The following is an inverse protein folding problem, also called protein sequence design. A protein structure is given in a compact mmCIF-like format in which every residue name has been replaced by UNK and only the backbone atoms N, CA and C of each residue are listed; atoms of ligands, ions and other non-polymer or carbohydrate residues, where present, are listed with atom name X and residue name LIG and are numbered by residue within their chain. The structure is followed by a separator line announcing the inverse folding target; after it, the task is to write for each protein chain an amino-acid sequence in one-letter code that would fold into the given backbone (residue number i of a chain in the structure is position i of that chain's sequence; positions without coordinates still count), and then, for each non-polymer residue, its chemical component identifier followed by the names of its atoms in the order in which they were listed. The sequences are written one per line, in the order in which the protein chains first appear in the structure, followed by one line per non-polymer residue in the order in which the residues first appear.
data_IF_163467024206
#
_entry.id   IF_163467024206
#
_cell.length_a   1.000
_cell.length_b   1.000
_cell.length_c   1.000
_cell.angle_alpha   90.00
_cell.angle_beta   90.00
_cell.angle_gamma   90.00
#
_symmetry.space_group_name_H-M   'P 1'
#
loop_
_entity.id
_entity.type
_entity.pdbx_description
1 polymer ?
#
# COMPACT_ATOMS: atom_id res chain seq x y z
N UNK A 1 -44.34 2.56 -3.69
CA UNK A 1 -43.46 2.38 -2.63
C UNK A 1 -43.36 1.95 -1.58
N UNK A 2 -44.18 0.71 -1.78
CA UNK A 2 -43.97 -0.81 -0.89
C UNK A 2 -43.12 -1.41 -1.59
N UNK A 3 -42.83 -1.46 -2.80
CA UNK A 3 -41.81 -2.39 -3.78
C UNK A 3 -40.82 -2.20 -3.57
N UNK A 4 -40.02 -1.42 -3.09
CA UNK A 4 -38.42 -0.79 -2.80
C UNK A 4 -37.70 -1.31 -2.06
N UNK A 5 -39.11 -1.43 -0.45
CA UNK A 5 -38.45 -1.56 0.90
C UNK A 5 -37.95 -3.54 0.96
N UNK A 6 -38.60 -4.05 -0.14
CA UNK A 6 -38.73 -5.78 -0.27
C UNK A 6 -37.16 -6.04 -0.73
N UNK A 7 -37.11 -5.23 -1.94
CA UNK A 7 -35.49 -5.46 -2.33
C UNK A 7 -34.41 -4.71 -1.86
N UNK A 8 -34.28 -3.87 -1.24
CA UNK A 8 -33.01 -3.63 -0.01
C UNK A 8 -33.17 -4.64 1.64
N UNK A 9 -34.30 -4.92 1.93
CA UNK A 9 -34.10 -6.48 2.58
C UNK A 9 -33.59 -7.41 2.34
N UNK A 10 -34.19 -7.94 1.18
CA UNK A 10 -33.80 -9.16 0.68
C UNK A 10 -32.16 -9.39 0.28
N UNK A 11 -31.75 -8.03 -0.14
CA UNK A 11 -30.30 -7.83 -0.01
C UNK A 11 -29.46 -7.60 0.59
N UNK A 12 -29.89 -7.26 1.88
CA UNK A 12 -29.20 -7.54 3.45
C UNK A 12 -29.58 -8.87 4.06
N UNK A 13 -30.31 -9.29 3.61
CA UNK A 13 -30.65 -10.79 4.34
C UNK A 13 -30.17 -12.10 3.40
N UNK A 14 -29.55 -11.86 2.30
CA UNK A 14 -28.69 -12.92 1.23
C UNK A 14 -27.42 -11.94 1.29
N UNK A 15 -26.90 -10.80 1.63
CA UNK A 15 -25.74 -10.18 1.98
C UNK A 15 -25.20 -10.79 3.47
N UNK A 16 -26.03 -10.85 4.02
CA UNK A 16 -25.82 -11.65 5.83
C UNK A 16 -25.47 -13.16 5.17
N UNK A 17 -26.44 -13.59 4.61
CA UNK A 17 -26.18 -15.40 3.95
C UNK A 17 -25.28 -15.45 3.16
N UNK A 18 -24.79 -14.81 2.39
CA UNK A 18 -23.69 -14.77 1.30
C UNK A 18 -21.76 -14.78 2.22
N UNK A 19 -22.37 -13.55 3.44
CA UNK A 19 -20.85 -13.21 4.23
C UNK A 19 -20.70 -14.41 5.03
N UNK A 20 -22.18 -15.19 5.50
CA UNK A 20 -21.87 -16.34 6.51
C UNK A 20 -21.35 -17.73 5.65
N UNK A 21 -22.10 -17.57 4.08
CA UNK A 21 -21.38 -18.70 3.58
C UNK A 21 -19.81 -18.60 2.77
N UNK A 22 -19.47 -17.02 2.68
CA UNK A 22 -17.86 -16.95 2.20
C UNK A 22 -17.11 -17.24 3.17
N UNK A 23 -17.85 -17.00 4.95
CA UNK A 23 -16.60 -17.35 6.18
C UNK A 23 -16.87 -18.31 6.43
N UNK A 24 -17.80 -19.43 6.40
CA UNK A 24 -18.14 -21.49 6.39
C UNK A 24 -16.94 -21.57 4.95
N UNK A 25 -17.12 -20.93 3.91
CA UNK A 25 -15.95 -21.52 2.55
C UNK A 25 -14.50 -21.24 2.95
N UNK A 26 -14.11 -19.69 3.49
CA UNK A 26 -13.15 -19.43 4.04
C UNK A 26 -12.62 -20.54 5.30
N UNK A 27 -13.19 -20.74 5.98
CA UNK A 27 -12.81 -21.81 6.92
C UNK A 27 -12.43 -23.11 6.25
N UNK A 28 -13.45 -23.97 5.67
CA UNK A 28 -13.22 -25.22 4.67
C UNK A 28 -11.95 -24.91 3.85
N UNK A 29 -11.50 -23.71 3.54
CA UNK A 29 -10.34 -23.32 2.30
C UNK A 29 -9.21 -23.60 2.98
N UNK A 30 -9.09 -23.03 4.49
CA UNK A 30 -7.89 -22.65 5.56
C UNK A 30 -7.60 -23.84 5.57
N UNK A 31 -8.86 -25.13 6.03
CA UNK A 31 -8.44 -26.58 5.91
C UNK A 31 -7.90 -27.28 5.34
N UNK A 32 -7.69 -27.08 3.82
CA UNK A 32 -7.74 -27.88 2.89
C UNK A 32 -6.09 -27.23 2.16
N UNK A 33 -4.67 -28.25 2.11
CA UNK A 33 -3.85 -27.55 1.55
C UNK A 33 -3.72 -27.65 0.11
N UNK A 34 -3.80 -26.64 -0.73
CA UNK A 34 -3.46 -26.27 -2.24
C UNK A 34 -4.61 -25.30 -2.43
N UNK A 35 -3.60 -24.39 -3.56
CA UNK A 35 -4.37 -23.81 -5.07
C UNK A 35 -5.36 -24.70 -5.74
N UNK A 36 -6.54 -24.67 -5.85
CA UNK A 36 -7.17 -25.81 -6.51
C UNK A 36 -8.25 -24.67 -7.24
N UNK A 37 -8.64 -25.12 -8.43
CA UNK A 37 -9.59 -24.34 -8.96
C UNK A 37 -10.85 -23.62 -8.34
N UNK A 38 -11.09 -24.61 -7.39
CA UNK A 38 -12.53 -24.14 -6.71
C UNK A 38 -11.86 -22.29 -5.94
N UNK A 39 -10.55 -22.23 -5.68
CA UNK A 39 -10.10 -21.17 -5.34
C UNK A 39 -10.73 -19.78 -6.64
N UNK A 40 -10.58 -20.43 -7.34
CA UNK A 40 -10.57 -19.40 -8.35
C UNK A 40 -12.29 -18.85 -8.46
N UNK A 41 -12.61 -19.60 -8.60
CA UNK A 41 -14.03 -19.77 -8.69
C UNK A 41 -14.73 -18.90 -7.05
N UNK A 42 -14.62 -19.54 -6.20
CA UNK A 42 -14.52 -18.55 -4.66
C UNK A 42 -13.81 -17.37 -4.72
N UNK A 43 -13.16 -16.70 -4.95
CA UNK A 43 -12.29 -15.35 -5.35
C UNK A 43 -13.24 -14.44 -6.23
N UNK A 44 -13.68 -15.19 -7.22
CA UNK A 44 -14.55 -14.46 -8.76
C UNK A 44 -16.08 -14.09 -7.45
N UNK A 45 -16.46 -15.20 -6.59
CA UNK A 45 -17.77 -14.67 -6.34
C UNK A 45 -17.35 -13.69 -5.41
N UNK A 46 -16.58 -13.52 -4.14
CA UNK A 46 -16.31 -13.16 -3.26
C UNK A 46 -15.77 -11.86 -3.93
N UNK A 47 -15.07 -11.39 -5.13
CA UNK A 47 -14.92 -10.10 -5.35
C UNK A 47 -16.11 -9.55 -6.07
N UNK A 48 -17.16 -10.47 -7.17
CA UNK A 48 -18.68 -9.76 -6.96
C UNK A 48 -19.26 -8.78 -5.95
N UNK A 49 -19.43 -10.18 -5.05
CA UNK A 49 -19.82 -9.89 -3.70
C UNK A 49 -19.38 -8.55 -3.18
N UNK A 50 -17.50 -8.44 -2.92
CA UNK A 50 -17.32 -7.23 -2.34
C UNK A 50 -17.55 -5.59 -3.58
N UNK A 51 -17.58 -6.07 -4.87
CA UNK A 51 -18.14 -4.80 -5.36
C UNK A 51 -19.49 -4.28 -5.09
N UNK A 52 -20.31 -5.32 -4.92
CA UNK A 52 -21.67 -4.69 -4.52
C UNK A 52 -22.33 -4.37 -3.06
N UNK A 53 -21.06 -4.77 -2.27
CA UNK A 53 -21.10 -4.12 -1.01
C UNK A 53 -20.36 -2.79 -0.83
N UNK A 54 -19.41 -2.83 -1.69
CA UNK A 54 -18.88 -1.40 -1.57
C UNK A 54 -17.56 -1.71 -0.50
N UNK A 55 -17.15 -2.69 -0.06
CA UNK A 55 -15.94 -2.98 0.52
C UNK A 55 -14.36 -3.13 -0.39
N UNK A 56 -14.20 -1.78 -0.48
CA UNK A 56 -12.78 -2.20 -1.35
C UNK A 56 -11.30 -2.38 -0.80
N UNK A 57 -11.68 -2.27 0.50
CA UNK A 57 -10.24 -3.10 1.14
C UNK A 57 -10.23 -4.68 0.71
N UNK A 58 -11.55 -5.81 1.58
CA UNK A 58 -11.40 -6.81 0.86
C UNK A 58 -11.79 -7.53 -0.50
N UNK A 59 -12.17 -6.76 -1.39
CA UNK A 59 -12.20 -6.65 -2.63
C UNK A 59 -10.81 -6.67 -2.89
N UNK A 60 -10.19 -6.10 -2.71
CA UNK A 60 -8.27 -5.48 -3.69
C UNK A 60 -7.84 -7.03 -2.80
N UNK A 61 -8.03 -7.52 -2.18
CA UNK A 61 -7.20 -8.70 -0.77
C UNK A 61 -7.80 -9.97 -1.55
N UNK A 62 -8.78 -10.09 -1.81
CA UNK A 62 -9.03 -11.61 -2.61
C UNK A 62 -9.11 -11.60 -3.70
N UNK A 63 -9.04 -10.03 -4.65
CA UNK A 63 -8.72 -10.34 -6.26
C UNK A 63 -7.17 -9.97 -6.27
N UNK A 64 -6.04 -9.53 -5.39
CA UNK A 64 -4.86 -10.14 -5.42
C UNK A 64 -4.37 -11.84 -5.48
N UNK A 65 -5.35 -12.11 -4.49
CA UNK A 65 -5.72 -13.43 -3.94
C UNK A 65 -5.58 -14.58 -5.96
N UNK A 66 -6.86 -14.43 -6.14
CA UNK A 66 -7.08 -14.13 -7.63
C UNK A 66 -6.42 -14.31 -8.74
N UNK A 67 -5.96 -13.04 -8.34
CA UNK A 67 -4.52 -13.07 -9.45
C UNK A 67 -3.45 -14.33 -9.27
N UNK A 68 -3.21 -14.16 -7.75
CA UNK A 68 -1.95 -14.84 -8.02
C UNK A 68 -2.52 -16.62 -7.89
N UNK A 69 -3.92 -17.24 -8.10
CA UNK A 69 -4.36 -18.24 -8.26
C UNK A 69 -4.41 -18.52 -10.26
N UNK A 70 -4.23 -18.13 -10.80
CA UNK A 70 -4.50 -17.81 -12.20
C UNK A 70 -3.50 -17.32 -13.45
N UNK A 71 -2.95 -18.30 -14.17
CA UNK A 71 -2.00 -18.05 -14.93
C UNK A 71 -2.67 -16.69 -15.53
N UNK A 72 -2.06 -15.45 -16.22
CA UNK A 72 -2.28 -14.53 -16.95
C UNK A 72 -2.90 -14.61 -18.67
N UNK A 73 -2.83 -16.25 -18.62
CA UNK A 73 -2.68 -16.47 -20.24
C UNK A 73 -4.50 -17.27 -20.26
N UNK A 74 -5.20 -17.35 -19.43
CA UNK A 74 -6.57 -18.33 -19.64
C UNK A 74 -7.45 -17.47 -19.59
N UNK A 75 -7.08 -16.20 -19.60
CA UNK A 75 -8.34 -14.89 -19.71
C UNK A 75 -7.67 -14.28 -20.77
N UNK A 76 -9.29 -13.65 -21.29
CA UNK A 76 -9.19 -12.83 -22.66
C UNK A 76 -8.78 -10.98 -22.05
N UNK A 77 -7.79 -10.60 -23.00
CA UNK A 77 -6.96 -9.14 -22.84
C UNK A 77 -8.16 -8.23 -22.22
N UNK A 78 -9.40 -8.22 -22.66
CA UNK A 78 -10.74 -7.30 -22.23
C UNK A 78 -11.10 -7.41 -21.08
N UNK A 79 -11.11 -8.49 -20.57
CA UNK A 79 -11.54 -8.62 -18.88
C UNK A 79 -10.34 -8.65 -17.98
N UNK A 80 -9.33 -8.92 -17.88
CA UNK A 80 -7.98 -8.57 -17.80
C UNK A 80 -7.73 -7.05 -17.87
N UNK A 81 -8.04 -5.91 -18.72
CA UNK A 81 -8.06 -4.96 -18.45
C UNK A 81 -9.09 -4.25 -17.62
N UNK A 82 -10.15 -4.38 -17.90
CA UNK A 82 -11.41 -4.44 -16.78
C UNK A 82 -11.03 -4.54 -15.24
N UNK A 83 -10.46 -5.76 -14.94
CA UNK A 83 -10.17 -6.44 -13.67
C UNK A 83 -9.09 -5.71 -12.92
N UNK A 84 -8.04 -5.46 -13.73
CA UNK A 84 -6.82 -4.63 -13.24
C UNK A 84 -7.61 -2.94 -13.21
N UNK A 85 -8.46 -2.27 -13.85
CA UNK A 85 -8.68 -0.97 -14.17
C UNK A 85 -9.70 -1.12 -12.49
N UNK A 86 -10.29 -1.80 -12.07
CA UNK A 86 -11.39 -1.98 -10.78
C UNK A 86 -10.12 -2.43 -9.64
N UNK A 87 -9.59 -3.17 -10.05
CA UNK A 87 -8.27 -3.70 -8.70
C UNK A 87 -7.40 -2.24 -8.64
N UNK A 88 -6.90 -1.53 -9.66
CA UNK A 88 -6.53 0.10 -9.39
C UNK A 88 -6.93 1.01 -8.61
N UNK A 89 -8.37 1.29 -8.88
CA UNK A 89 -9.33 1.71 -8.32
C UNK A 89 -9.72 1.59 -6.64
N UNK A 90 -9.77 -0.23 -6.65
CA UNK A 90 -10.38 -0.42 -5.15
C UNK A 90 -8.74 -0.28 -3.97
N UNK A 91 -7.82 -0.59 -5.15
CA UNK A 91 -6.50 -0.24 -4.26
C UNK A 91 -6.23 1.09 -3.63
N UNK A 92 -6.76 2.15 -4.51
CA UNK A 92 -6.71 3.70 -4.37
C UNK A 92 -7.68 3.54 -2.93
N UNK A 93 -9.38 3.63 -3.36
CA UNK A 93 -9.88 3.58 -2.68
C UNK A 93 -10.06 3.07 -0.98
N UNK A 94 -9.48 1.87 -0.88
CA UNK A 94 -9.22 0.92 0.14
C UNK A 94 -8.32 1.67 1.23
N UNK A 95 -9.10 2.08 2.14
CA UNK A 95 -8.76 2.22 3.38
C UNK A 95 -7.54 0.86 4.26
N UNK A 96 -6.57 1.37 4.20
CA UNK A 96 -5.82 0.30 5.18
C UNK A 96 -4.33 -0.44 3.88
N UNK A 97 -5.08 -0.12 2.65
CA UNK A 97 -3.52 -0.72 1.22
C UNK A 97 -2.93 0.61 1.29
N UNK A 98 -1.80 0.07 1.74
CA UNK A 98 -0.48 1.41 1.50
C UNK A 98 0.50 0.43 1.04
N UNK A 99 0.35 -1.17 0.67
CA UNK A 99 1.33 -1.51 -0.39
C UNK A 99 0.73 -1.84 -1.96
N UNK A 100 1.41 -0.56 -2.57
CA UNK A 100 1.14 -0.35 -4.01
C UNK A 100 2.43 -0.86 -4.67
N UNK A 101 3.39 -1.33 -4.20
CA UNK A 101 4.15 -2.02 -4.77
C UNK A 101 3.91 -3.59 -5.76
N UNK A 102 3.32 -4.06 -4.58
CA UNK A 102 2.76 -5.66 -4.89
C UNK A 102 2.02 -5.37 -6.31
N UNK A 103 1.17 -4.71 -6.11
CA UNK A 103 0.58 -4.77 -7.68
C UNK A 103 1.31 -3.84 -8.99
N UNK A 104 2.07 -3.10 -8.59
CA UNK A 104 3.01 -2.39 -9.69
C UNK A 104 4.08 -3.37 -10.75
N UNK A 105 4.47 -4.38 -9.47
CA UNK A 105 5.48 -5.39 -10.03
C UNK A 105 4.65 -6.46 -11.06
N UNK A 106 2.87 -6.67 -10.77
CA UNK A 106 2.17 -7.75 -10.94
C UNK A 106 2.23 -7.30 -12.82
N UNK A 107 2.39 -8.18 -13.61
CA UNK A 107 2.02 -7.71 -15.19
C UNK A 107 1.23 -7.74 -15.64
N UNK A 108 0.03 -7.65 -15.09
CA UNK A 108 -1.26 -7.11 -15.48
C UNK A 108 -1.66 -5.76 -15.50
N UNK A 109 -0.70 -5.12 -14.57
CA UNK A 109 -0.27 -3.23 -15.18
C UNK A 109 0.33 -3.25 -16.24
N UNK A 110 1.25 -3.92 -16.67
CA UNK A 110 2.49 -4.10 -18.15
C UNK A 110 1.20 -3.86 -19.35
N UNK A 111 0.12 -4.64 -19.20
CA UNK A 111 -0.77 -4.92 -20.26
C UNK A 111 -1.97 -3.53 -20.16
N UNK A 112 -1.68 -2.65 -19.34
CA UNK A 112 -2.65 -1.31 -19.23
C UNK A 112 -1.80 -0.61 -19.83
N UNK A 113 -0.41 -0.80 -19.84
CA UNK A 113 0.07 0.59 -20.02
C UNK A 113 -0.35 0.89 -22.06
N UNK A 114 -0.40 -0.43 -23.07
CA UNK A 114 -0.51 -0.06 -23.92
C UNK A 114 -1.64 0.77 -24.25
N UNK A 115 -2.77 0.42 -23.33
CA UNK A 115 -4.07 1.54 -23.50
C UNK A 115 -4.59 2.76 -22.91
N UNK A 116 -5.55 3.12 -23.47
CA UNK A 116 -6.02 4.85 -22.40
C UNK A 116 -6.42 4.99 -21.17
N UNK A 117 -5.73 4.35 -20.30
CA UNK A 117 -5.32 4.17 -18.79
C UNK A 117 -4.09 4.50 -18.34
N UNK A 118 -3.23 4.57 -18.84
CA UNK A 118 -1.92 5.49 -18.19
C UNK A 118 -2.11 5.89 -17.25
N UNK A 119 -2.59 7.17 -17.38
CA UNK A 119 -3.07 7.88 -15.59
C UNK A 119 -2.96 7.43 -14.99
N UNK A 120 -3.84 6.40 -14.27
CA UNK A 120 -4.34 4.92 -13.43
C UNK A 120 -2.51 4.66 -12.91
N UNK A 121 -1.62 4.12 -13.83
CA UNK A 121 -0.35 3.55 -13.55
C UNK A 121 0.45 4.67 -13.05
N UNK A 122 0.43 6.16 -13.41
CA UNK A 122 1.11 7.60 -13.67
C UNK A 122 0.83 7.69 -12.12
N UNK A 123 -0.44 7.81 -11.85
CA UNK A 123 -0.97 8.16 -10.07
C UNK A 123 -0.71 6.90 -9.37
N UNK A 124 -1.15 5.59 -10.24
CA UNK A 124 -0.18 4.84 -8.98
C UNK A 124 1.58 5.02 -8.51
N UNK A 125 2.24 5.54 -9.48
CA UNK A 125 3.70 5.58 -9.32
C UNK A 125 3.92 6.84 -8.34
N UNK A 126 2.95 7.88 -8.83
CA UNK A 126 2.92 8.95 -7.72
C UNK A 126 2.72 8.68 -6.64
N UNK A 127 1.63 7.57 -5.92
CA UNK A 127 1.57 7.01 -4.85
C UNK A 127 2.63 6.55 -4.34
N UNK A 128 3.33 5.82 -5.09
CA UNK A 128 4.67 4.76 -4.64
C UNK A 128 5.50 5.70 -4.08
N UNK A 129 6.01 6.84 -4.93
CA UNK A 129 6.71 7.64 -4.70
C UNK A 129 6.57 9.34 -3.60
N UNK A 130 5.54 9.07 -3.25
CA UNK A 130 5.09 10.11 -2.26
C UNK A 130 4.64 11.69 -2.89
N UNK A 131 4.66 11.76 -4.20
CA UNK A 131 4.45 12.76 -4.47
C UNK A 131 3.09 14.12 -5.30
N UNK A 132 3.19 14.17 -3.69
CA UNK A 132 1.71 15.39 -3.72
C UNK A 132 1.84 16.11 -5.50
N UNK A 133 2.35 16.94 -5.70
CA UNK A 133 2.38 17.67 -6.99
C UNK A 133 2.17 17.21 -8.50
N UNK A 134 2.76 15.73 -8.62
CA UNK A 134 2.34 14.77 -9.44
C UNK A 134 0.61 14.41 -9.36
N UNK A 135 0.54 13.94 -8.49
CA UNK A 135 -0.75 13.48 -7.62
C UNK A 135 -1.75 14.99 -8.41
N UNK A 136 -1.42 16.02 -7.85
CA UNK A 136 -2.03 17.07 -8.27
C UNK A 136 -2.55 17.35 -10.28
N UNK A 137 -1.15 17.35 -10.32
CA UNK A 137 -1.07 17.74 -11.93
C UNK A 137 -2.00 16.34 -12.59
N UNK A 138 -2.09 15.41 -12.01
CA UNK A 138 -3.39 14.66 -12.94
C UNK A 138 -4.37 14.56 -12.50
N UNK A 139 -4.96 15.77 -11.66
CA UNK A 139 -6.24 15.72 -11.51
C UNK A 139 -7.26 16.00 -12.40
N UNK A 140 -7.01 16.63 -13.16
CA UNK A 140 -7.78 16.93 -14.26
C UNK A 140 -8.01 15.85 -15.14
N UNK A 141 -7.20 14.38 -15.33
CA UNK A 141 -7.49 13.27 -15.50
C UNK A 141 -8.02 12.09 -15.04
N UNK A 142 -7.69 11.89 -13.38
CA UNK A 142 -8.41 10.98 -12.76
C UNK A 142 -10.03 12.13 -12.42
N UNK A 143 -10.25 13.49 -12.25
CA UNK A 143 -11.79 13.85 -12.14
C UNK A 143 -12.75 13.35 -12.70
N UNK A 144 -12.57 13.02 -13.88
CA UNK A 144 -13.44 12.31 -14.52
C UNK A 144 -14.04 11.41 -14.16
N UNK A 145 -13.51 10.71 -13.13
CA UNK A 145 -14.23 9.79 -12.33
C UNK A 145 -15.31 10.04 -11.20
N UNK A 146 -16.33 9.57 -10.86
CA UNK A 146 -17.16 10.34 -9.97
C UNK A 146 -16.63 9.90 -8.26
N UNK A 147 -16.31 8.27 -8.51
CA UNK A 147 -15.53 7.34 -7.39
C UNK A 147 -14.51 8.25 -6.61
N UNK A 148 -13.36 8.99 -7.12
CA UNK A 148 -12.53 9.47 -7.03
C UNK A 148 -12.62 10.88 -6.31
N UNK A 149 -13.58 11.79 -7.34
CA UNK A 149 -13.67 12.78 -6.70
C UNK A 149 -14.36 12.77 -5.63
N UNK A 150 -15.75 12.01 -5.09
CA UNK A 150 -15.93 11.90 -4.03
C UNK A 150 -15.65 11.24 -2.61
N UNK A 151 -14.18 10.68 -2.94
CA UNK A 151 -13.29 10.56 -2.19
C UNK A 151 -11.67 11.31 -2.04
N UNK A 152 -11.81 12.50 -2.65
CA UNK A 152 -10.51 12.85 -3.29
C UNK A 152 -9.70 13.98 -1.54
N UNK A 153 -10.65 13.76 -0.83
CA UNK A 153 -10.15 14.16 0.97
C UNK A 153 -9.37 13.37 1.14
N UNK A 154 -10.15 11.82 1.21
CA UNK A 154 -9.00 10.71 1.77
C UNK A 154 -7.86 10.45 0.97
N UNK A 155 -7.80 10.36 -0.21
CA UNK A 155 -6.80 10.14 -1.14
C UNK A 155 -5.78 10.94 -0.85
N UNK A 156 -5.80 12.59 -0.45
CA UNK A 156 -5.04 13.37 -0.28
C UNK A 156 -4.48 13.23 1.09
N UNK A 157 -5.18 12.52 2.17
CA UNK A 157 -4.48 12.16 3.29
C UNK A 157 -3.90 10.72 2.92
N UNK A 158 -4.38 10.15 2.20
CA UNK A 158 -3.19 8.65 2.05
C UNK A 158 -2.05 8.83 1.08
N UNK A 159 -1.82 10.13 0.25
CA UNK A 159 -0.53 10.34 -0.06
C UNK A 159 0.26 11.06 0.53
N UNK A 160 -0.34 12.15 1.38
CA UNK A 160 0.62 12.47 2.67
C UNK A 160 1.03 11.57 3.69
N UNK A 161 0.13 10.50 4.04
CA UNK A 161 0.55 9.68 4.82
C UNK A 161 2.05 8.33 4.65
N UNK A 162 1.60 8.25 2.80
CA UNK A 162 2.58 7.40 2.38
C UNK A 162 3.93 8.62 2.08
N UNK A 163 3.72 9.53 1.56
CA UNK A 163 4.98 10.96 1.61
C UNK A 163 6.10 10.83 2.95
N UNK A 164 5.08 10.79 4.33
CA UNK A 164 5.92 10.64 5.46
C UNK A 164 6.20 9.27 5.76
N UNK A 165 5.67 8.20 5.21
CA UNK A 165 6.52 6.89 5.51
C UNK A 165 7.97 6.93 4.46
N UNK A 166 8.13 7.64 3.38
CA UNK A 166 8.90 7.31 2.22
C UNK A 166 9.34 8.47 2.62
N UNK A 167 10.03 9.60 3.39
CA UNK A 167 10.64 10.33 4.07
C UNK A 167 11.39 9.54 5.45
N UNK A 168 10.44 8.89 5.98
CA UNK A 168 11.39 8.23 6.81
C UNK A 168 11.95 6.85 6.04
N UNK A 169 11.62 6.47 5.53
CA UNK A 169 12.57 5.36 4.71
C UNK A 169 13.61 5.90 4.12
N UNK A 170 13.88 6.75 3.57
CA UNK A 170 15.11 7.16 2.56
C UNK A 170 16.26 7.46 4.07
N UNK A 171 15.70 8.38 5.10
CA UNK A 171 16.91 8.24 5.83
C UNK A 171 17.18 7.49 6.64
N UNK A 172 18.71 6.92 7.04
CA UNK A 172 19.47 6.11 7.42
C UNK A 172 18.71 6.22 9.46
N UNK A 173 18.98 4.91 10.00
CA UNK A 173 18.65 4.69 11.51
C UNK A 173 19.42 5.72 12.42
N UNK A 174 20.37 6.10 11.88
CA UNK A 174 21.00 7.26 12.96
C UNK A 174 20.28 8.53 13.21
N UNK A 175 20.04 9.17 12.61
CA UNK A 175 18.90 10.15 12.87
C UNK A 175 17.84 10.33 11.64
N UNK A 176 16.74 9.60 12.67
CA UNK A 176 15.40 9.74 12.01
C UNK A 176 14.72 10.46 13.08
N UNK A 177 14.86 11.56 13.03
CA UNK A 177 14.47 12.95 13.26
C UNK A 177 13.87 14.09 12.52
N UNK A 178 12.63 14.18 12.44
CA UNK A 178 12.16 14.49 10.98
C UNK A 178 11.17 15.93 11.91
N UNK A 179 11.56 17.26 11.07
CA UNK A 179 11.46 18.06 11.78
C UNK A 179 9.99 18.78 10.89
N UNK A 180 9.31 19.40 11.71
CA UNK A 180 7.67 19.64 11.30
C UNK A 180 7.83 20.28 9.75
N UNK A 181 8.66 21.07 9.92
CA UNK A 181 8.92 22.07 8.87
C UNK A 181 9.34 21.55 7.36
N UNK A 182 10.11 20.68 7.36
CA UNK A 182 10.33 19.63 6.72
C UNK A 182 8.94 18.60 6.13
N UNK A 183 8.46 17.96 6.84
CA UNK A 183 7.26 17.67 6.48
C UNK A 183 6.25 18.67 6.10
N UNK A 184 6.32 19.57 6.29
CA UNK A 184 5.18 20.79 5.65
C UNK A 184 5.70 21.34 4.44
N UNK A 185 7.01 21.30 4.04
CA UNK A 185 7.17 21.90 2.83
C UNK A 185 6.94 20.09 2.19
N UNK A 186 7.37 19.36 2.36
CA UNK A 186 6.78 17.82 1.22
C UNK A 186 5.29 17.50 1.37
N UNK A 187 4.90 17.17 2.30
CA UNK A 187 3.52 16.99 2.41
C UNK A 187 2.68 17.91 1.58
N UNK A 188 3.05 19.57 1.56
CA UNK A 188 2.35 20.71 1.71
C UNK A 188 0.74 20.76 2.15
N UNK A 189 1.24 20.36 4.20
CA UNK A 189 0.23 20.79 4.81
C UNK A 189 0.65 21.52 5.82
N UNK A 190 -0.01 22.44 5.88
CA UNK A 190 0.29 23.56 7.19
C UNK A 190 0.92 23.02 7.89
N UNK A 191 1.34 23.46 9.14
CA UNK A 191 2.31 23.32 10.49
C UNK A 191 1.39 23.01 11.43
N UNK A 192 0.14 23.07 11.48
CA UNK A 192 -0.64 23.01 12.38
C UNK A 192 -1.62 21.35 12.04
N UNK A 193 -1.39 21.47 11.19
CA UNK A 193 -2.02 20.05 10.57
C UNK A 193 -1.21 18.56 10.24
N UNK A 194 0.44 18.89 10.51
CA UNK A 194 1.13 18.10 10.77
C UNK A 194 1.10 16.91 11.48
N UNK A 195 1.02 17.76 13.15
CA UNK A 195 0.95 16.86 14.07
C UNK A 195 -0.40 16.04 13.99
N UNK A 196 -1.25 16.45 13.45
CA UNK A 196 -2.83 15.32 13.10
C UNK A 196 -2.38 14.20 11.98
N UNK A 197 -1.49 14.26 11.29
CA UNK A 197 -1.00 13.56 10.31
C UNK A 197 -0.48 12.27 10.84
N UNK A 198 0.69 12.98 11.66
CA UNK A 198 2.05 12.13 12.16
C UNK A 198 0.98 11.24 13.40
N UNK A 199 0.01 11.38 14.49
CA UNK A 199 -0.59 10.91 15.03
C UNK A 199 -1.73 9.54 14.05
N UNK A 200 -2.33 10.44 13.17
CA UNK A 200 -3.07 9.26 11.95
C UNK A 200 -2.15 8.45 11.72
N UNK A 201 -0.54 8.93 11.57
CA UNK A 201 -0.09 7.86 10.66
C UNK A 201 0.41 6.52 11.82
N UNK A 202 0.74 7.04 13.56
CA UNK A 202 0.84 6.23 14.58
C UNK A 202 -0.38 5.37 14.78
N UNK A 203 -0.97 6.04 14.65
CA UNK A 203 -3.02 5.33 14.94
C UNK A 203 -2.97 4.21 13.80
N UNK A 204 -2.58 4.39 12.75
CA UNK A 204 -2.72 3.10 11.80
C UNK A 204 -1.51 2.32 11.86
N UNK A 205 -0.71 2.16 12.69
CA UNK A 205 0.19 1.54 12.88
C UNK A 205 0.91 1.38 11.52
N UNK A 206 1.13 2.47 10.95
CA UNK A 206 2.14 2.39 9.84
C UNK A 206 3.87 2.98 10.26
N UNK A 207 3.58 3.95 11.00
CA UNK A 207 5.09 4.05 12.00
C UNK A 207 4.90 3.78 13.53
N UNK A 208 6.33 3.85 13.79
CA UNK A 208 6.20 4.22 15.43
C UNK A 208 7.03 5.27 15.78
N UNK A 209 6.74 5.59 16.55
CA UNK A 209 8.07 7.02 17.49
C UNK A 209 6.85 7.95 18.40
N UNK A 210 8.39 8.92 18.90
CA UNK A 210 7.64 9.60 19.55
C UNK A 210 7.27 11.07 18.70
N UNK A 211 6.61 11.67 19.23
CA UNK A 211 6.66 13.38 18.93
C UNK A 211 7.21 14.53 19.94
N UNK A 212 7.76 15.49 19.31
CA UNK A 212 8.79 16.53 20.31
C UNK A 212 7.79 17.68 19.23
N UNK A 213 6.89 18.37 20.49
CA UNK A 213 6.06 19.50 20.09
C UNK A 213 7.15 20.24 20.49
N UNK A 214 7.60 20.82 21.40
CA UNK A 214 8.32 21.87 21.86
C UNK A 214 9.45 22.19 21.14
N UNK A 215 10.62 20.84 20.74
CA UNK A 215 11.28 21.38 19.75
C UNK A 215 11.12 20.91 18.38
N UNK A 216 9.81 20.67 18.32
CA UNK A 216 9.10 20.49 16.42
C UNK A 216 9.33 19.51 15.70
N UNK A 217 9.74 18.40 16.79
CA UNK A 217 10.13 17.40 15.85
C UNK A 217 9.71 15.70 16.03
N UNK A 218 9.72 14.85 15.66
CA UNK A 218 8.99 13.89 15.29
C UNK A 218 10.44 12.63 15.51
N UNK A 219 10.79 11.63 16.41
CA UNK A 219 11.20 10.89 16.56
C UNK A 219 10.85 9.21 15.87
N UNK A 220 11.31 8.85 14.66
CA UNK A 220 10.83 7.95 14.23
C UNK A 220 11.82 6.60 14.68
N UNK A 221 11.34 5.44 15.15
CA UNK A 221 11.85 4.51 15.69
C UNK A 221 11.48 3.39 14.74
N UNK A 222 10.03 3.08 13.97
CA UNK A 222 9.54 1.93 13.12
C UNK A 222 9.37 2.66 11.96
N UNK A 223 9.07 1.72 10.73
CA UNK A 223 8.30 2.15 9.50
C UNK A 223 8.05 0.57 9.14
N UNK A 224 6.75 0.82 8.58
CA UNK A 224 6.18 -0.34 8.20
C UNK A 224 7.42 -0.95 6.65
N UNK A 225 7.54 -2.50 6.81
CA UNK A 225 7.95 -3.03 5.20
C UNK A 225 7.43 -2.72 4.34
N UNK A 226 8.37 -1.96 3.16
CA UNK A 226 7.46 -2.12 1.22
C UNK A 226 8.47 -2.77 0.56
N UNK A 227 7.88 -2.76 -0.60
CA UNK A 227 8.20 -3.63 -1.81
C UNK A 227 9.21 -3.01 -2.10
N UNK A 228 10.21 -3.02 -2.05
CA UNK A 228 11.80 -2.38 -2.58
C UNK A 228 11.94 -1.90 -4.06
N UNK A 229 12.68 -1.12 -4.77
CA UNK A 229 12.58 -0.54 -6.03
C UNK A 229 14.18 -1.07 -6.24
N UNK A 230 14.83 -1.98 -7.16
CA UNK A 230 15.72 -1.59 -7.53
C UNK A 230 17.23 -1.22 -7.41
N UNK A 231 16.82 0.03 -7.34
CA UNK A 231 17.53 1.51 -6.84
C UNK A 231 17.97 1.30 -5.75
N UNK A 232 16.32 1.18 -4.22
CA UNK A 232 16.62 1.10 -3.39
C UNK A 232 17.26 -0.02 -2.42
N UNK A 233 17.19 -0.88 -3.34
CA UNK A 233 18.32 -2.53 -2.85
C UNK A 233 19.70 -2.35 -3.79
N UNK A 234 19.92 -1.38 -4.20
CA UNK A 234 21.71 -1.01 -4.57
C UNK A 234 22.36 0.08 -3.36
N UNK A 235 21.26 0.80 -3.13
CA UNK A 235 21.36 1.64 -1.79
C UNK A 235 21.83 1.09 -0.19
N UNK A 236 21.01 0.13 -0.29
CA UNK A 236 21.13 -1.53 0.87
C UNK A 236 22.42 -1.62 0.60
N UNK A 237 22.60 -2.34 -0.48
CA UNK A 237 23.87 -3.19 -0.57
C UNK A 237 25.14 -2.10 0.05
N UNK A 238 25.08 -0.81 -0.61
CA UNK A 238 25.84 0.40 -0.24
C UNK A 238 26.58 0.34 1.11
N UNK A 239 25.29 0.33 1.75
CA UNK A 239 25.41 0.09 3.49
C UNK A 239 25.66 -0.50 4.18
N UNK A 240 25.26 -2.17 3.29
CA UNK A 240 25.95 -2.96 4.04
C UNK A 240 27.30 -3.40 3.51
N UNK A 241 28.05 -3.11 2.31
CA UNK A 241 29.13 -3.04 2.25
C UNK A 241 30.23 -2.30 3.54
N UNK A 242 29.69 -0.88 3.51
CA UNK A 242 30.11 0.19 4.21
C UNK A 242 30.14 -0.89 5.79
N UNK A 243 29.20 -0.86 6.37
CA UNK A 243 29.17 -1.65 7.95
C UNK A 243 30.06 -2.64 7.92
N UNK A 244 30.19 -3.59 6.38
CA UNK A 244 31.29 -4.95 6.41
C UNK A 244 32.50 -4.32 6.67
N UNK A 245 33.27 -3.08 6.22
CA UNK A 245 34.06 -2.58 6.51
C UNK A 245 34.26 -1.86 7.78
N UNK A 246 33.28 -1.55 8.48
CA UNK A 246 33.60 -0.72 9.54
C UNK A 246 33.77 -2.57 10.98
N UNK A 247 32.94 -2.97 10.63
CA UNK A 247 33.17 -4.11 11.20
C UNK A 247 34.94 -5.07 11.15
N UNK A 248 35.27 -4.96 9.61
CA UNK A 248 36.68 -5.32 9.94
C UNK A 248 37.49 -4.72 10.07
N UNK A 249 38.00 -2.87 10.04
CA UNK A 249 38.13 -1.97 10.68
C UNK A 249 38.20 -2.68 12.36
N UNK A 250 37.38 -2.56 12.92
CA UNK A 250 37.52 -2.85 14.54
C UNK A 250 37.53 -4.24 14.50
N UNK A 251 37.67 -5.50 14.05
CA UNK A 251 38.08 -6.45 14.29
C UNK A 251 39.74 -6.37 14.19
N UNK A 252 39.93 -5.70 13.01
CA UNK A 252 41.58 -5.52 12.88
C UNK A 252 42.53 -4.42 14.20
N UNK A 253 41.73 -3.44 14.42
CA UNK A 253 41.91 -2.92 16.02
C UNK A 253 42.17 -3.56 16.92
N UNK A 254 41.22 -4.77 17.31
CA UNK A 254 41.03 -5.79 18.62
C UNK A 254 42.13 -6.73 18.32
N UNK A 255 42.36 -6.99 16.72
CA UNK A 255 43.43 -8.04 17.20
C UNK A 255 45.43 -7.34 17.60
N UNK A 256 45.22 -5.78 16.85
CA UNK A 256 45.83 -5.49 16.97
C UNK A 256 46.42 -5.20 18.61
N UNK A 257 45.25 -4.68 19.63
CA UNK A 257 45.49 -4.38 20.96
C UNK A 257 45.38 -5.96 21.71
N UNK A 258 45.02 -7.09 21.21
CA UNK A 258 44.91 -8.10 22.06
C UNK A 258 45.95 -8.71 22.24
N UNK A 259 46.32 -8.94 20.73
CA UNK A 259 47.93 -9.32 20.56
C UNK A 259 49.43 -9.18 21.34
N UNK A 260 49.27 -7.43 22.21
CA UNK A 260 50.12 -7.40 23.76
C UNK A 260 49.52 -7.72 24.47
N UNK A 261 48.14 -8.53 24.35
CA UNK A 261 47.70 -9.10 25.59
C UNK A 261 47.71 -10.67 26.07
N UNK A 262 47.77 -10.87 24.56
CA UNK A 262 47.43 -12.51 24.95
C UNK A 262 48.58 -13.35 24.14
N UNK A 263 49.95 -12.62 24.18
CA UNK A 263 51.09 -13.35 23.83
C UNK A 263 52.17 -12.53 24.43
#
# INVERSE_FOLDING_TARGET
FQEGCNLVEKNNLNSIFFQKTIEEVDEMLVNLPGVTSVHGRFYDLSSKYYQIVGNHASYYKDALRFLGCIDIKDLPVAEHQERAFTLGLAGLLGEGVYNFGELLMHPVLESLRTTDKQWLIDTLHAFNSGNVEKFQALKAAWGQQPDLRANELRLMQKIQLLCLMEMTFTRPANHRQLTFKEISQIAKVPVSEVELLVMKALSVGLVKGSIDEVDERVHMTWVQPRVLDLQQIKGMKERLDYWCEDVKNVALLVEHQAQDILT
#
